data_IF_660740394061
#
_entry.id   IF_660740394061
#
_cell.length_a   1.000
_cell.length_b   1.000
_cell.length_c   1.000
_cell.angle_alpha   90.00
_cell.angle_beta   90.00
_cell.angle_gamma   90.00
#
_symmetry.space_group_name_H-M   'P 1'
#
loop_
_entity.id
_entity.type
_entity.pdbx_description
1 polymer ?
#
# COMPACT_ATOMS: atom_id res chain seq x y z
N UNK A 1 -4.22 -7.58 -48.39
CA UNK A 1 -4.89 -6.67 -48.26
C UNK A 1 -6.03 -6.39 -47.03
N UNK A 2 -6.58 -7.78 -46.50
CA UNK A 2 -7.09 -7.24 -45.36
C UNK A 2 -6.29 -7.09 -44.02
N UNK A 3 -5.41 -7.72 -43.98
CA UNK A 3 -3.97 -7.67 -43.16
C UNK A 3 -2.72 -6.20 -43.41
N UNK A 4 -3.35 -5.90 -44.00
CA UNK A 4 -2.11 -4.61 -44.62
C UNK A 4 -2.92 -3.38 -43.57
N UNK A 5 -4.75 -3.64 -44.05
CA UNK A 5 -5.62 -2.50 -43.51
C UNK A 5 -5.39 -2.48 -41.88
N UNK A 6 -5.92 -3.67 -41.61
CA UNK A 6 -5.15 -4.02 -39.98
C UNK A 6 -4.06 -3.16 -39.22
N UNK A 7 -3.13 -3.27 -40.23
CA UNK A 7 -1.84 -2.96 -39.75
C UNK A 7 -1.84 -1.18 -39.92
N UNK A 8 -2.22 -0.64 -40.77
CA UNK A 8 -2.83 0.71 -41.20
C UNK A 8 -3.50 1.36 -39.83
N UNK A 9 -4.81 0.52 -39.52
CA UNK A 9 -5.27 0.81 -38.50
C UNK A 9 -5.13 0.99 -37.30
N UNK A 10 -4.64 0.16 -36.73
CA UNK A 10 -3.20 -0.41 -35.72
C UNK A 10 -2.15 0.96 -35.58
N UNK A 11 -1.54 1.31 -36.48
CA UNK A 11 -0.73 2.44 -36.63
C UNK A 11 -1.42 3.96 -36.16
N UNK A 12 -2.45 4.16 -37.18
CA UNK A 12 -3.14 4.97 -37.08
C UNK A 12 -3.76 5.36 -35.87
N UNK A 13 -4.26 4.05 -34.88
CA UNK A 13 -4.72 3.97 -33.61
C UNK A 13 -3.75 4.30 -32.12
N UNK A 14 -2.71 3.46 -32.46
CA UNK A 14 -1.42 3.87 -31.91
C UNK A 14 -1.05 5.15 -31.79
N UNK A 15 -0.84 5.43 -33.13
CA UNK A 15 -0.45 7.02 -32.78
C UNK A 15 -1.92 8.08 -32.26
N UNK A 16 -2.69 7.75 -32.38
CA UNK A 16 -3.51 8.25 -31.27
C UNK A 16 -3.15 7.91 -30.20
N UNK A 17 -3.18 7.21 -29.73
CA UNK A 17 -3.28 6.75 -28.04
C UNK A 17 -1.84 7.32 -27.46
N UNK A 18 -0.32 7.32 -28.59
CA UNK A 18 0.35 8.42 -28.30
C UNK A 18 0.12 9.75 -27.80
N UNK A 19 -0.61 10.41 -28.91
CA UNK A 19 -1.19 12.05 -28.78
C UNK A 19 -1.71 12.15 -27.72
N UNK A 20 -2.52 10.93 -27.33
CA UNK A 20 -3.11 11.51 -26.44
C UNK A 20 -2.65 11.57 -24.83
N UNK A 21 -1.88 10.50 -24.95
CA UNK A 21 -0.40 10.48 -23.94
C UNK A 21 -0.17 11.46 -24.15
N UNK A 22 0.37 12.01 -24.59
CA UNK A 22 1.29 13.45 -24.84
C UNK A 22 0.70 14.39 -24.57
N UNK A 23 -0.52 14.57 -25.08
CA UNK A 23 -1.24 15.79 -24.76
C UNK A 23 -2.09 15.93 -22.87
N UNK A 24 -1.89 14.21 -22.28
CA UNK A 24 -2.19 14.51 -20.79
C UNK A 24 -0.79 13.75 -20.01
N UNK A 25 0.68 14.46 -20.68
CA UNK A 25 1.58 13.50 -20.11
C UNK A 25 2.01 13.68 -18.91
N UNK A 26 1.49 15.58 -18.79
CA UNK A 26 1.67 16.22 -17.16
C UNK A 26 0.50 15.46 -16.05
N UNK A 27 -0.49 15.24 -16.45
CA UNK A 27 -1.48 15.29 -15.39
C UNK A 27 -1.31 13.61 -15.62
N UNK A 28 -0.24 12.35 -16.33
CA UNK A 28 -0.80 11.34 -16.21
C UNK A 28 0.99 11.02 -15.22
N UNK A 29 2.07 12.06 -15.51
CA UNK A 29 3.04 11.74 -14.34
C UNK A 29 2.85 12.45 -13.06
N UNK A 30 1.89 13.22 -13.17
CA UNK A 30 1.37 13.79 -12.06
C UNK A 30 0.44 12.82 -10.67
N UNK A 31 -0.83 12.24 -11.38
CA UNK A 31 -1.14 11.07 -11.02
C UNK A 31 -0.23 10.15 -10.52
N UNK A 32 0.87 9.50 -11.32
CA UNK A 32 1.77 8.24 -10.80
C UNK A 32 2.75 9.32 -9.77
N UNK A 33 3.11 10.11 -9.40
CA UNK A 33 3.75 10.33 -8.46
C UNK A 33 3.43 11.29 -7.18
N UNK A 34 1.75 11.27 -7.25
CA UNK A 34 0.42 11.12 -6.31
C UNK A 34 0.17 9.87 -5.56
N UNK A 35 0.47 9.01 -6.24
CA UNK A 35 0.24 7.91 -6.48
C UNK A 35 1.52 7.13 -5.69
N UNK A 36 2.91 7.52 -6.23
CA UNK A 36 3.64 7.19 -5.55
C UNK A 36 4.29 7.80 -3.80
N UNK A 37 3.38 8.64 -3.73
CA UNK A 37 3.70 9.39 -2.50
C UNK A 37 3.11 9.12 -1.73
N UNK A 38 1.28 8.60 -2.31
CA UNK A 38 0.32 7.89 -1.07
C UNK A 38 0.98 6.47 -0.51
N UNK A 39 1.59 5.85 -1.71
CA UNK A 39 1.95 4.40 -1.05
C UNK A 39 3.19 4.29 -0.10
N UNK A 40 3.77 5.79 -0.62
CA UNK A 40 5.43 6.32 0.42
C UNK A 40 4.73 6.57 1.90
N UNK A 41 3.72 7.13 1.88
CA UNK A 41 3.23 7.50 3.71
C UNK A 41 2.18 6.18 4.23
N UNK A 42 1.53 5.31 3.19
CA UNK A 42 0.90 4.15 3.62
C UNK A 42 2.25 3.50 4.11
N UNK A 43 3.12 2.97 3.38
CA UNK A 43 4.23 2.80 4.08
C UNK A 43 5.65 2.90 5.45
N UNK A 44 5.05 4.39 5.45
CA UNK A 44 5.54 4.97 6.63
C UNK A 44 4.84 4.75 8.10
N UNK A 45 3.45 4.72 7.77
CA UNK A 45 2.31 4.73 8.75
C UNK A 45 2.92 3.12 8.94
N UNK A 46 2.41 2.00 8.06
CA UNK A 46 3.37 0.56 8.69
C UNK A 46 4.53 0.08 9.37
N UNK A 47 5.45 0.83 9.14
CA UNK A 47 6.42 1.06 10.14
C UNK A 47 6.38 1.68 11.78
N UNK A 48 5.64 2.36 11.60
CA UNK A 48 5.51 3.20 13.27
C UNK A 48 4.74 1.98 13.58
N UNK A 49 3.26 2.10 13.10
CA UNK A 49 2.65 0.87 13.82
C UNK A 49 3.01 -0.63 14.69
N UNK A 50 4.40 -0.28 13.41
CA UNK A 50 5.58 -2.08 13.91
C UNK A 50 6.16 -1.56 15.03
N UNK A 51 6.41 -0.36 15.35
CA UNK A 51 7.44 0.14 15.99
C UNK A 51 6.73 0.59 17.22
N UNK A 52 5.42 0.91 17.27
CA UNK A 52 4.46 1.36 18.31
C UNK A 52 3.85 0.11 18.88
N UNK A 53 3.81 -0.89 18.63
CA UNK A 53 3.27 -2.47 18.91
C UNK A 53 4.86 -3.03 19.78
N UNK A 54 6.13 -2.69 18.83
CA UNK A 54 6.99 -3.57 19.69
C UNK A 54 7.47 -2.65 20.87
N UNK A 55 7.51 -1.21 21.09
CA UNK A 55 7.59 -0.43 22.19
C UNK A 55 6.82 -1.04 23.09
N UNK A 56 5.26 -0.79 22.86
CA UNK A 56 4.14 -1.09 23.76
C UNK A 56 4.73 -2.90 24.80
N UNK A 57 5.58 -3.46 24.04
CA UNK A 57 5.52 -4.71 24.32
C UNK A 57 7.56 -5.35 24.70
N UNK A 58 8.12 -4.29 24.88
CA UNK A 58 9.34 -4.65 24.78
C UNK A 58 10.33 -5.28 24.04
N UNK A 59 9.86 -5.50 22.90
CA UNK A 59 10.61 -6.76 22.02
C UNK A 59 10.92 -5.83 20.97
N UNK A 60 12.11 -6.69 20.64
CA UNK A 60 13.06 -5.55 19.02
C UNK A 60 12.72 -6.34 17.63
N UNK A 61 12.26 -7.26 17.62
CA UNK A 61 11.35 -7.87 16.78
C UNK A 61 9.96 -8.25 16.36
N UNK A 62 9.21 -8.37 15.70
CA UNK A 62 8.05 -9.00 14.98
C UNK A 62 8.10 -10.74 15.36
N UNK A 63 7.30 -11.08 16.34
CA UNK A 63 7.23 -12.45 16.26
C UNK A 63 5.91 -12.98 15.85
N UNK A 64 5.47 -14.50 16.08
CA UNK A 64 4.30 -14.94 16.25
C UNK A 64 3.44 -14.72 17.21
N UNK A 65 4.42 -14.90 18.54
CA UNK A 65 3.64 -14.42 19.96
C UNK A 65 2.97 -12.86 19.69
N UNK A 66 3.96 -12.13 19.26
CA UNK A 66 3.54 -10.70 18.75
C UNK A 66 1.92 -10.64 17.97
N UNK A 67 2.10 -11.30 17.08
CA UNK A 67 0.50 -11.76 16.34
C UNK A 67 -0.62 -12.48 16.82
N UNK A 68 -0.50 -13.48 17.77
CA UNK A 68 -1.35 -14.07 18.73
C UNK A 68 -1.38 -13.23 19.91
N UNK A 69 -1.18 -12.51 20.39
CA UNK A 69 -1.32 -11.42 21.46
C UNK A 69 -2.32 -9.92 20.90
N UNK A 70 -1.84 -9.64 19.58
CA UNK A 70 -2.68 -8.86 18.93
C UNK A 70 -3.64 -9.38 18.59
N UNK A 71 -4.12 -10.44 18.01
CA UNK A 71 -5.43 -11.36 17.98
C UNK A 71 -6.44 -11.82 18.64
N UNK A 72 -5.83 -11.77 20.24
CA UNK A 72 -6.24 -12.00 21.57
C UNK A 72 -6.85 -10.23 22.05
N UNK A 73 -6.02 -9.37 21.67
CA UNK A 73 -6.44 -8.04 22.00
C UNK A 73 -7.26 -7.62 21.87
N UNK A 74 -8.20 -7.72 22.92
CA UNK A 74 -9.78 -7.18 22.48
C UNK A 74 -9.37 -5.49 23.15
N UNK A 75 -8.76 -4.78 23.45
CA UNK A 75 -8.25 -3.80 24.21
C UNK A 75 -8.87 -2.79 23.61
N UNK A 76 -10.25 -1.68 23.22
CA UNK A 76 -10.21 -0.38 22.07
C UNK A 76 -9.59 1.04 21.97
N UNK A 77 -8.86 0.68 23.53
CA UNK A 77 -8.09 2.18 23.71
C UNK A 77 -7.00 1.84 23.34
N UNK A 78 -6.28 0.91 23.43
CA UNK A 78 -4.80 1.26 22.62
C UNK A 78 -5.58 0.92 20.69
N UNK A 79 -6.30 0.36 20.57
CA UNK A 79 -6.34 0.15 18.76
C UNK A 79 -6.69 1.65 18.93
N UNK A 80 -7.38 2.46 19.42
CA UNK A 80 -8.28 3.77 19.37
C UNK A 80 -6.66 4.95 19.03
N UNK A 81 -5.91 4.56 19.90
CA UNK A 81 -4.83 5.20 20.19
C UNK A 81 -3.68 5.16 19.12
N UNK A 82 -3.43 3.83 18.62
CA UNK A 82 -2.65 3.68 17.50
C UNK A 82 -3.42 3.71 16.19
N UNK A 83 -4.69 3.85 16.19
CA UNK A 83 -4.92 4.75 14.89
C UNK A 83 -5.26 6.26 14.79
N UNK A 84 -5.38 7.00 16.01
CA UNK A 84 -5.31 8.13 16.11
C UNK A 84 -3.50 8.43 16.19
N UNK A 85 -2.81 8.00 15.94
CA UNK A 85 -1.22 8.52 16.06
C UNK A 85 -0.84 8.19 14.27
N UNK A 86 -1.83 7.82 13.45
CA UNK A 86 -1.89 7.71 11.84
C UNK A 86 -2.67 9.15 11.08
N UNK A 87 -1.95 9.91 10.90
CA UNK A 87 -2.83 11.37 10.67
C UNK A 87 -3.63 10.65 9.50
N UNK A 88 -3.14 9.90 8.50
CA UNK A 88 -3.82 9.65 7.36
C UNK A 88 -4.00 7.79 6.73
N UNK A 89 -5.35 7.44 7.55
CA UNK A 89 -5.69 6.43 7.72
C UNK A 89 -5.76 4.78 6.90
N UNK A 90 -4.09 4.90 6.05
CA UNK A 90 -4.02 4.21 5.48
C UNK A 90 -2.27 3.43 5.39
N UNK A 91 -2.71 2.11 5.18
CA UNK A 91 -1.40 1.50 5.23
C UNK A 91 -0.94 0.33 3.97
N UNK A 92 0.40 0.55 3.65
CA UNK A 92 0.92 -0.92 2.76
C UNK A 92 1.51 -1.67 3.13
N UNK A 93 1.66 -2.82 2.46
CA UNK A 93 2.63 -3.49 3.38
C UNK A 93 4.05 -3.60 2.22
N UNK A 94 5.21 -3.82 2.09
CA UNK A 94 6.38 -3.66 1.14
C UNK A 94 6.81 -4.35 0.45
N UNK A 95 5.63 -4.72 -0.40
CA UNK A 95 5.21 -5.32 -1.64
C UNK A 95 4.05 -5.12 -2.64
N UNK A 96 3.49 -4.72 -1.63
CA UNK A 96 2.03 -4.30 -2.50
C UNK A 96 2.10 -2.96 -3.08
N UNK A 97 1.83 -2.87 -4.15
CA UNK A 97 1.36 -1.90 -5.42
C UNK A 97 -0.24 -0.80 -5.10
N UNK A 98 -0.31 -1.37 -3.54
CA UNK A 98 -1.76 -0.52 -3.23
C UNK A 98 -1.66 -0.44 -1.66
N UNK A 99 -2.49 0.55 -1.41
CA UNK A 99 -2.96 1.11 0.38
C UNK A 99 -4.36 0.06 0.73
N UNK A 100 -4.20 0.38 1.83
CA UNK A 100 -6.12 -0.19 2.69
C UNK A 100 -6.36 0.81 3.48
N UNK A 101 -6.75 0.66 4.09
CA UNK A 101 -7.53 1.62 5.08
C UNK A 101 -6.82 1.04 6.49
N UNK A 102 -6.44 1.77 6.99
CA UNK A 102 -5.97 1.14 8.89
C UNK A 102 -6.62 1.15 9.54
N UNK A 103 -7.16 -0.26 9.81
CA UNK A 103 -7.95 -0.36 10.52
C UNK A 103 -7.57 -2.65 11.21
N UNK A 104 -7.55 -2.68 12.36
CA UNK A 104 -7.33 -3.90 13.32
C UNK A 104 -7.04 -5.12 12.20
N UNK A 105 -7.95 -5.31 11.51
CA UNK A 105 -8.19 -6.64 10.37
C UNK A 105 -7.17 -6.12 9.44
N UNK A 106 -6.98 -5.13 8.76
CA UNK A 106 -5.65 -4.78 8.01
C UNK A 106 -4.27 -4.57 8.40
N UNK A 107 -4.65 -4.32 9.43
CA UNK A 107 -2.96 -4.50 10.26
C UNK A 107 -2.44 -5.96 10.47
N UNK A 108 -3.42 -6.19 11.27
CA UNK A 108 -2.82 -7.68 11.44
C UNK A 108 -2.54 -8.62 10.45
N UNK A 109 -3.53 -9.01 9.04
CA UNK A 109 -3.42 -9.17 7.93
C UNK A 109 -1.97 -8.96 7.59
N UNK A 110 -1.28 -7.47 7.29
CA UNK A 110 -0.36 -7.16 6.89
C UNK A 110 0.92 -7.51 7.92
N UNK A 111 0.86 -7.26 8.71
CA UNK A 111 1.69 -8.13 9.72
C UNK A 111 1.91 -9.80 9.71
N UNK A 112 1.18 -10.22 9.64
CA UNK A 112 1.53 -11.69 8.95
C UNK A 112 1.64 -12.11 7.64
N UNK A 113 1.27 -11.37 6.93
CA UNK A 113 2.24 -11.34 5.26
C UNK A 113 3.39 -11.13 5.80
N UNK A 114 4.22 -9.74 6.43
CA UNK A 114 5.20 -9.86 6.99
C UNK A 114 6.48 -10.52 7.70
N UNK A 115 5.68 -11.12 8.48
CA UNK A 115 6.17 -12.67 9.24
C UNK A 115 6.68 -13.99 8.12
N UNK A 116 5.17 -14.13 6.96
CA UNK A 116 5.59 -15.03 6.07
C UNK A 116 6.61 -15.29 5.17
N UNK A 117 7.00 -14.23 5.23
CA UNK A 117 8.08 -13.76 4.40
C UNK A 117 9.45 -13.80 5.00
N UNK A 118 9.32 -13.90 6.21
CA UNK A 118 11.15 -13.73 6.42
C UNK A 118 11.35 -15.01 7.09
N UNK A 119 10.62 -16.01 6.81
CA UNK A 119 10.49 -17.33 6.64
C UNK A 119 11.41 -17.51 5.20
#
# INVERSE_FOLDING_TARGET
MISEISLMMSGALGQKVINFYMSYQLLFNTIVVLYGAILLLAHLNEKRIIRSILTNRGEDHLTLETLDYLEEMEDPEFWKTLLKSIKVPIISTRSALYYQKANRENILKNLTKHLKRRK
#
